data_IF_285441115169
#
_entry.id   IF_285441115169
#
_cell.length_a   1.000
_cell.length_b   1.000
_cell.length_c   1.000
_cell.angle_alpha   90.00
_cell.angle_beta   90.00
_cell.angle_gamma   90.00
#
_symmetry.space_group_name_H-M   'P 1'
#
loop_
_entity.id
_entity.type
_entity.pdbx_description
1 polymer ?
#
# COMPACT_ATOMS: atom_id res chain seq x y z
N UNK A 1 41.63 19.83 -4.03
CA UNK A 1 41.87 19.19 -2.82
C UNK A 1 40.49 19.30 -2.10
N UNK A 2 39.64 20.29 -2.14
CA UNK A 2 38.03 20.30 -1.04
C UNK A 2 36.70 19.53 -1.51
N UNK A 3 37.16 18.64 -2.54
CA UNK A 3 35.97 17.91 -2.73
C UNK A 3 36.09 16.18 -2.10
N UNK A 4 37.57 15.95 -1.64
CA UNK A 4 37.48 14.27 -1.27
C UNK A 4 37.48 14.28 0.02
N UNK A 5 37.16 15.41 0.75
CA UNK A 5 37.35 15.63 2.43
C UNK A 5 36.00 15.82 2.56
N UNK A 6 35.18 15.90 1.81
CA UNK A 6 33.57 15.96 2.12
C UNK A 6 32.71 14.61 1.97
N UNK A 7 33.57 13.80 0.87
CA UNK A 7 32.79 12.15 0.93
C UNK A 7 33.44 11.86 1.82
N UNK A 8 34.54 11.82 2.50
CA UNK A 8 34.87 10.98 3.26
C UNK A 8 34.16 11.34 4.83
N UNK A 9 33.93 12.41 4.88
CA UNK A 9 33.14 12.82 6.34
C UNK A 9 31.26 12.37 6.31
N UNK A 10 30.93 12.63 4.96
CA UNK A 10 29.79 11.76 4.30
C UNK A 10 29.82 10.16 4.57
N UNK A 11 31.05 9.49 4.38
CA UNK A 11 30.63 8.41 4.29
C UNK A 11 31.31 7.95 6.12
N UNK A 12 32.04 8.78 6.89
CA UNK A 12 32.61 8.22 8.06
C UNK A 12 31.11 8.52 8.78
N UNK A 13 30.07 9.40 8.66
CA UNK A 13 28.81 9.72 9.36
C UNK A 13 27.66 8.76 9.15
N UNK A 14 27.93 8.30 8.06
CA UNK A 14 27.27 7.52 7.49
C UNK A 14 27.40 5.81 7.95
N UNK A 15 28.90 5.42 8.18
CA UNK A 15 29.25 3.95 8.47
C UNK A 15 29.08 4.03 10.54
N UNK A 16 28.86 5.14 11.22
CA UNK A 16 28.98 5.50 12.22
C UNK A 16 26.94 5.03 12.20
N UNK A 17 26.15 5.65 11.75
CA UNK A 17 24.92 5.63 11.83
C UNK A 17 24.40 4.24 11.46
N UNK A 18 25.21 3.85 10.57
CA UNK A 18 24.49 1.97 10.64
C UNK A 18 25.00 0.95 11.51
N UNK A 19 26.36 1.56 12.68
CA UNK A 19 26.48 0.83 13.41
C UNK A 19 25.66 0.63 14.39
N UNK A 20 24.34 1.50 14.89
CA UNK A 20 23.54 1.86 15.74
C UNK A 20 22.15 0.69 15.50
N UNK A 21 22.02 0.19 14.13
CA UNK A 21 21.14 0.28 13.34
C UNK A 21 20.46 -1.34 14.33
N UNK A 22 19.60 -1.73 14.27
CA UNK A 22 18.99 -2.88 15.04
C UNK A 22 18.24 -3.29 13.52
N UNK A 23 18.60 -4.43 13.29
CA UNK A 23 17.78 -5.09 11.63
C UNK A 23 17.37 -7.08 12.37
N UNK A 24 16.25 -7.22 12.02
CA UNK A 24 15.53 -8.20 12.08
C UNK A 24 15.59 -9.10 10.54
N UNK A 25 16.07 -10.20 10.12
CA UNK A 25 15.94 -11.09 8.92
C UNK A 25 15.06 -12.00 9.41
N UNK A 26 13.59 -12.13 8.50
CA UNK A 26 12.82 -12.73 8.44
C UNK A 26 12.78 -13.66 6.93
N UNK A 27 13.07 -14.75 7.13
CA UNK A 27 13.44 -15.36 6.34
C UNK A 27 13.58 -16.94 6.13
N UNK A 28 12.37 -17.92 5.84
CA UNK A 28 12.18 -19.79 6.35
C UNK A 28 13.19 -20.19 5.63
N UNK A 29 13.81 -19.62 4.38
CA UNK A 29 15.10 -20.51 3.76
C UNK A 29 16.81 -20.56 4.56
N UNK A 30 16.95 -21.30 5.18
CA UNK A 30 18.40 -21.07 5.65
C UNK A 30 19.02 -20.53 5.06
N UNK A 31 19.29 -21.01 3.75
CA UNK A 31 20.57 -20.20 2.83
C UNK A 31 20.57 -19.40 2.58
N UNK A 32 19.40 -18.52 1.79
CA UNK A 32 18.97 -17.46 2.07
C UNK A 32 19.17 -16.36 3.13
N UNK A 33 18.34 -16.76 4.00
CA UNK A 33 18.99 -16.46 5.80
C UNK A 33 20.36 -15.96 5.73
N UNK A 34 21.30 -16.82 5.82
CA UNK A 34 22.49 -16.77 5.88
C UNK A 34 23.35 -15.84 4.71
N UNK A 35 22.66 -15.81 3.36
CA UNK A 35 23.19 -14.84 2.41
C UNK A 35 22.88 -13.47 3.37
N UNK A 36 21.72 -12.95 3.33
CA UNK A 36 21.63 -11.92 3.87
C UNK A 36 22.03 -11.64 5.34
N UNK A 37 22.13 -12.57 6.02
CA UNK A 37 23.38 -12.02 7.18
C UNK A 37 24.52 -11.65 6.97
N UNK A 38 25.52 -12.41 5.91
CA UNK A 38 26.90 -12.29 5.69
C UNK A 38 26.82 -10.50 4.51
N UNK A 39 25.84 -10.14 4.04
CA UNK A 39 25.63 -9.05 2.97
C UNK A 39 25.73 -7.70 4.24
N UNK A 40 24.89 -8.18 5.35
CA UNK A 40 24.89 -7.41 6.77
C UNK A 40 25.78 -6.84 7.01
N UNK A 41 26.55 -7.90 7.41
CA UNK A 41 27.96 -8.39 8.23
C UNK A 41 29.02 -7.38 7.19
N UNK A 42 29.08 -7.67 5.99
CA UNK A 42 30.14 -7.03 5.29
C UNK A 42 29.65 -5.21 5.19
N UNK A 43 28.40 -5.06 5.46
CA UNK A 43 27.77 -3.53 5.87
C UNK A 43 28.45 -2.87 6.94
N UNK A 44 28.87 -3.52 7.80
CA UNK A 44 29.35 -3.39 9.23
C UNK A 44 28.09 -3.16 9.98
N UNK A 45 27.24 -4.53 10.05
CA UNK A 45 26.21 -4.56 10.81
C UNK A 45 26.39 -5.91 11.90
N UNK A 46 26.74 -6.00 12.77
CA UNK A 46 27.17 -7.29 13.32
C UNK A 46 25.85 -7.21 14.24
N UNK A 47 25.25 -6.75 14.64
CA UNK A 47 24.17 -7.33 15.34
C UNK A 47 22.58 -7.46 14.62
N UNK A 48 22.25 -8.57 14.32
CA UNK A 48 21.32 -8.67 13.35
C UNK A 48 20.79 -9.90 14.09
N UNK A 49 19.26 -9.35 14.45
CA UNK A 49 18.44 -10.76 14.14
C UNK A 49 17.85 -11.70 13.85
N UNK A 50 17.59 -12.58 13.79
CA UNK A 50 17.05 -14.14 12.73
C UNK A 50 15.74 -14.66 12.98
N UNK A 51 14.98 -14.43 12.09
CA UNK A 51 13.97 -15.56 12.09
C UNK A 51 13.35 -16.18 11.36
N UNK A 52 13.01 -17.61 11.25
CA UNK A 52 12.69 -18.51 10.06
C UNK A 52 11.06 -18.68 9.95
N UNK A 53 10.37 -17.81 11.15
CA UNK A 53 8.61 -17.65 10.94
C UNK A 53 8.32 -16.16 11.71
N UNK A 54 6.78 -16.01 11.37
CA UNK A 54 5.93 -14.38 12.22
C UNK A 54 6.72 -14.84 13.25
N UNK A 55 5.97 -15.37 14.09
CA UNK A 55 5.38 -16.03 15.80
C UNK A 55 7.32 -15.93 16.49
N UNK A 56 8.49 -16.31 16.35
CA UNK A 56 9.40 -15.96 16.39
C UNK A 56 10.09 -14.68 15.93
N UNK A 57 10.18 -13.93 14.95
CA UNK A 57 10.42 -12.43 14.66
C UNK A 57 9.48 -11.68 15.76
N UNK A 58 8.06 -11.75 15.93
CA UNK A 58 7.37 -11.26 16.56
C UNK A 58 8.24 -11.57 18.24
N UNK A 59 8.06 -12.65 18.75
CA UNK A 59 8.87 -12.88 20.00
C UNK A 59 10.09 -12.04 20.02
N UNK A 60 11.13 -12.02 19.20
CA UNK A 60 12.27 -11.73 19.40
C UNK A 60 12.50 -9.91 18.93
N UNK A 61 11.69 -9.21 18.61
CA UNK A 61 10.96 -7.82 18.26
C UNK A 61 10.76 -7.21 19.81
N UNK A 62 9.70 -8.16 20.45
CA UNK A 62 9.18 -7.78 21.59
C UNK A 62 10.20 -8.04 22.46
N UNK A 63 10.97 -8.99 23.00
CA UNK A 63 12.22 -8.82 24.12
C UNK A 63 13.01 -7.91 23.84
N UNK A 64 13.44 -7.48 22.48
CA UNK A 64 14.52 -6.20 22.28
C UNK A 64 14.03 -4.59 22.35
N UNK A 65 12.35 -4.95 22.58
CA UNK A 65 11.81 -3.41 22.42
C UNK A 65 11.89 -2.95 21.06
N UNK A 66 11.58 -3.60 20.14
CA UNK A 66 11.39 -3.22 18.67
C UNK A 66 12.80 -3.30 17.92
N UNK A 67 13.15 -3.21 16.77
CA UNK A 67 14.07 -2.84 15.59
C UNK A 67 13.96 -1.74 14.60
N UNK A 68 15.00 -1.16 14.03
CA UNK A 68 14.87 -0.27 13.50
C UNK A 68 14.23 -0.96 11.53
N UNK A 69 14.74 -1.98 11.10
CA UNK A 69 14.71 -2.46 9.94
C UNK A 69 14.30 -3.50 10.25
N UNK A 70 13.27 -4.17 9.54
CA UNK A 70 12.41 -5.74 8.96
C UNK A 70 13.55 -6.22 7.71
N UNK A 71 14.25 -7.33 7.32
CA UNK A 71 14.06 -7.45 5.86
C UNK A 71 13.01 -9.21 5.89
N UNK A 72 12.40 -8.75 5.46
CA UNK A 72 11.08 -10.08 4.93
C UNK A 72 11.21 -10.08 4.19
N UNK A 73 11.35 -11.87 3.63
CA UNK A 73 10.89 -12.54 2.64
C UNK A 73 9.50 -13.00 2.72
N UNK A 74 9.13 -13.28 1.75
CA UNK A 74 7.31 -13.01 1.38
C UNK A 74 7.20 -13.87 0.64
N UNK A 75 8.07 -14.73 0.21
CA UNK A 75 7.95 -15.90 -1.20
C UNK A 75 6.73 -16.68 -1.30
N UNK A 76 5.70 -16.87 -0.34
CA UNK A 76 4.79 -18.16 -0.39
C UNK A 76 3.11 -17.65 -0.17
N UNK A 77 3.20 -16.41 0.51
CA UNK A 77 1.82 -16.32 1.54
C UNK A 77 1.81 -14.54 1.67
N UNK A 78 1.08 -14.36 0.57
CA UNK A 78 0.59 -12.52 0.46
C UNK A 78 0.24 -11.76 2.13
N UNK A 79 -0.50 -12.98 2.05
CA UNK A 79 -1.59 -12.80 3.20
C UNK A 79 -1.11 -12.44 4.37
N UNK A 80 -0.31 -13.89 4.92
CA UNK A 80 0.65 -13.50 6.30
C UNK A 80 1.72 -12.79 6.64
N UNK A 81 2.27 -12.14 5.38
CA UNK A 81 2.90 -11.05 5.42
C UNK A 81 2.24 -9.53 5.63
N UNK A 82 1.18 -9.28 4.87
CA UNK A 82 0.06 -8.55 5.47
C UNK A 82 -0.15 -8.37 7.17
N UNK A 83 -0.26 -9.36 7.54
CA UNK A 83 -0.87 -9.70 8.86
C UNK A 83 0.16 -9.40 9.61
N UNK A 84 1.67 -10.26 9.04
CA UNK A 84 2.93 -9.48 9.98
C UNK A 84 3.18 -7.76 10.14
N UNK A 85 2.61 -8.08 9.06
CA UNK A 85 2.96 -6.12 8.82
C UNK A 85 2.27 -4.93 9.62
N UNK A 86 0.96 -5.87 9.25
CA UNK A 86 0.02 -5.09 10.52
C UNK A 86 0.03 -4.93 12.00
N UNK A 87 0.82 -6.16 12.39
CA UNK A 87 1.30 -6.53 14.08
C UNK A 87 2.32 -6.03 14.14
N UNK A 88 3.06 -5.85 13.58
CA UNK A 88 4.65 -4.87 13.58
C UNK A 88 4.36 -3.99 14.19
N UNK A 89 3.49 -2.72 13.03
CA UNK A 89 3.12 -1.89 13.13
C UNK A 89 2.23 -1.28 14.49
N UNK A 90 1.44 -2.29 14.82
CA UNK A 90 0.22 -1.85 15.49
C UNK A 90 1.38 -1.97 17.05
N UNK A 91 2.26 -2.56 17.09
CA UNK A 91 2.97 -3.03 18.32
C UNK A 91 4.09 -1.87 18.82
N UNK A 92 4.29 -1.18 17.18
CA UNK A 92 5.74 0.16 16.97
C UNK A 92 6.93 -0.63 17.24
N UNK A 93 7.02 -2.35 16.49
CA UNK A 93 8.07 -3.06 16.88
C UNK A 93 9.01 -2.78 15.64
N UNK A 94 8.79 -2.30 14.87
CA UNK A 94 9.47 -2.12 13.83
C UNK A 94 9.45 -0.39 12.98
N UNK A 95 10.43 0.12 12.56
CA UNK A 95 10.52 1.82 11.76
C UNK A 95 10.35 1.57 10.30
N UNK A 96 10.82 0.67 9.87
CA UNK A 96 11.04 0.69 8.10
C UNK A 96 10.57 -1.35 7.91
N UNK A 97 11.04 -1.58 6.62
CA UNK A 97 10.55 -2.53 5.89
C UNK A 97 11.21 -2.91 4.68
N UNK A 98 12.07 -3.85 4.56
CA UNK A 98 12.24 -4.17 2.83
C UNK A 98 12.16 -5.49 2.45
N UNK A 99 11.67 -5.28 1.59
CA UNK A 99 11.18 -6.75 0.84
C UNK A 99 12.41 -7.91 -0.19
N UNK A 100 12.93 -8.86 0.57
CA UNK A 100 13.79 -9.56 0.07
C UNK A 100 13.74 -10.73 -1.33
N UNK A 101 11.59 -10.53 -1.63
CA UNK A 101 11.66 -11.12 -3.04
C UNK A 101 10.75 -10.36 -3.70
N UNK A 102 10.51 -11.11 -5.08
CA UNK A 102 9.28 -10.00 -5.81
C UNK A 102 8.55 -10.43 -5.06
N UNK A 103 7.57 -9.39 -4.75
CA UNK A 103 6.03 -9.39 -4.35
C UNK A 103 5.16 -9.69 -5.86
N UNK A 104 3.95 -10.83 -5.15
CA UNK A 104 2.89 -10.68 -6.07
C UNK A 104 2.15 -9.04 -6.70
N UNK A 105 1.75 -9.07 -7.40
CA UNK A 105 1.60 -7.65 -8.14
C UNK A 105 0.42 -7.37 -6.74
N UNK A 106 -0.40 -7.88 -6.33
CA UNK A 106 -1.58 -7.89 -5.71
C UNK A 106 -0.61 -7.12 -4.40
N UNK A 107 0.11 -7.29 -3.87
CA UNK A 107 0.67 -7.26 -2.72
C UNK A 107 1.39 -6.19 -2.65
N UNK A 108 1.97 -5.81 -4.01
CA UNK A 108 3.11 -4.63 -4.63
C UNK A 108 2.46 -3.74 -4.54
N UNK A 109 0.92 -3.26 -4.98
CA UNK A 109 0.38 -2.30 -5.08
C UNK A 109 -0.62 -1.80 -3.65
N UNK A 110 -0.42 -3.22 -2.73
CA UNK A 110 -0.85 -2.91 -0.94
C UNK A 110 -0.02 -1.98 -0.42
N UNK A 111 1.67 -2.31 -0.60
CA UNK A 111 2.47 -2.14 -0.23
C UNK A 111 2.77 -0.86 -0.63
N UNK A 112 2.59 0.10 -1.71
CA UNK A 112 3.23 0.84 -2.43
C UNK A 112 1.52 2.15 -1.86
N UNK A 113 0.43 1.69 -1.53
CA UNK A 113 -0.53 2.19 -0.66
C UNK A 113 0.15 2.38 0.70
N UNK A 114 0.45 1.19 1.41
CA UNK A 114 1.00 1.97 2.87
C UNK A 114 1.77 2.53 2.77
N UNK A 115 3.07 2.70 2.14
CA UNK A 115 4.16 4.32 1.84
C UNK A 115 2.89 5.03 2.15
N UNK A 116 1.95 5.58 2.39
CA UNK A 116 1.13 6.81 2.84
C UNK A 116 0.19 6.77 3.99
N UNK A 117 0.39 5.26 3.92
CA UNK A 117 -0.59 5.01 5.28
C UNK A 117 0.50 4.74 7.21
N UNK A 118 0.69 5.67 7.27
CA UNK A 118 1.75 5.89 8.70
C UNK A 118 2.21 4.86 9.53
N UNK A 119 3.57 4.88 9.72
CA UNK A 119 4.24 4.19 10.96
C UNK A 119 4.92 3.71 10.65
N UNK A 120 4.74 2.60 9.52
CA UNK A 120 6.21 1.80 9.27
C UNK A 120 6.48 2.03 7.45
N UNK A 121 7.68 2.60 7.39
CA UNK A 121 8.14 2.50 5.98
C UNK A 121 8.62 1.73 5.39
N UNK A 122 8.23 1.34 3.99
CA UNK A 122 8.43 0.58 3.12
C UNK A 122 9.97 1.07 2.60
N UNK A 123 10.88 0.55 2.46
CA UNK A 123 12.15 1.01 1.97
C UNK A 123 12.40 1.01 0.74
N UNK A 124 11.77 -0.70 0.14
CA UNK A 124 11.81 -1.27 -1.22
C UNK A 124 12.05 -2.58 -1.13
N UNK A 125 11.83 -2.86 -2.50
CA UNK A 125 12.39 -4.31 -2.48
C UNK A 125 13.69 -4.66 -2.95
N UNK A 126 14.09 -5.78 -2.59
CA UNK A 126 15.49 -6.79 -3.03
C UNK A 126 15.55 -7.65 -3.87
N UNK A 127 15.12 -7.12 -4.95
CA UNK A 127 15.18 -8.78 -6.23
C UNK A 127 16.19 -9.95 -6.12
N UNK A 128 15.68 -11.14 -6.62
CA UNK A 128 17.18 -11.78 -6.84
C UNK A 128 17.32 -12.18 -7.72
N UNK A 129 19.09 -11.69 -8.44
CA UNK A 129 19.67 -12.28 -6.97
C UNK A 129 20.09 -11.38 -6.42
N UNK A 130 19.96 -11.93 -4.74
CA UNK A 130 20.68 -10.32 -3.68
C UNK A 130 21.64 -9.90 -4.26
N UNK A 131 21.51 -8.75 -4.46
CA UNK A 131 22.79 -7.48 -4.35
C UNK A 131 23.20 -6.87 -3.87
N UNK A 132 24.53 -6.85 -2.85
CA UNK A 132 25.22 -6.10 -1.81
C UNK A 132 24.91 -4.27 -2.02
N UNK A 133 24.98 -3.81 -3.05
CA UNK A 133 24.95 -2.61 -3.76
C UNK A 133 23.21 -1.94 -3.46
N UNK A 134 22.50 -3.13 -3.89
CA UNK A 134 20.92 -2.68 -4.02
C UNK A 134 20.42 -2.40 -2.28
N UNK A 135 20.86 -3.74 -1.61
CA UNK A 135 20.46 -3.55 -0.29
C UNK A 135 21.50 -2.36 0.71
N UNK A 136 22.40 -1.95 0.40
CA UNK A 136 23.36 -0.95 0.50
C UNK A 136 22.29 0.69 0.39
N UNK A 137 22.04 1.00 -0.74
CA UNK A 137 21.02 1.56 -1.21
C UNK A 137 20.15 1.86 -0.69
N UNK A 138 19.23 0.77 -0.35
CA UNK A 138 17.88 0.75 0.62
C UNK A 138 18.03 1.33 1.77
N UNK A 139 19.18 0.89 2.83
CA UNK A 139 19.72 1.05 4.25
C UNK A 139 20.05 2.76 3.90
N UNK A 140 20.49 3.06 3.28
CA UNK A 140 20.89 4.52 3.16
C UNK A 140 19.88 5.26 2.98
N UNK A 141 18.74 5.25 1.99
CA UNK A 141 17.86 5.73 2.00
C UNK A 141 17.11 5.87 3.47
N UNK A 142 17.29 5.26 4.21
CA UNK A 142 16.77 4.91 6.08
C UNK A 142 17.46 6.03 6.85
N UNK A 143 19.19 6.06 6.73
CA UNK A 143 19.96 6.95 7.12
C UNK A 143 19.64 8.14 6.78
N UNK A 144 19.07 8.33 5.81
CA UNK A 144 19.03 9.82 5.23
C UNK A 144 17.72 10.80 5.65
N UNK A 145 17.32 10.00 6.40
CA UNK A 145 15.60 10.10 6.21
C UNK A 145 15.88 10.86 7.75
N UNK A 146 15.14 12.36 8.11
CA UNK A 146 14.85 13.06 9.39
C UNK A 146 14.07 12.10 9.95
N UNK A 147 14.67 11.89 11.46
CA UNK A 147 13.95 11.25 12.73
C UNK A 147 13.04 11.92 12.77
N UNK A 148 11.89 11.79 11.90
CA UNK A 148 10.63 12.25 12.39
C UNK A 148 10.07 10.95 13.38
N UNK A 149 10.00 12.00 14.91
CA UNK A 149 9.68 11.52 16.45
C UNK A 149 8.15 10.24 15.90
N UNK A 150 7.95 9.52 15.61
CA UNK A 150 6.88 8.77 15.00
C UNK A 150 6.03 9.11 16.49
N UNK A 151 5.20 9.73 17.21
CA UNK A 151 4.08 9.41 18.03
C UNK A 151 3.29 8.18 17.38
N UNK A 152 2.98 7.38 18.22
CA UNK A 152 1.92 5.75 17.33
C UNK A 152 1.21 6.98 17.31
N UNK A 153 0.61 7.14 16.26
CA UNK A 153 -1.36 7.89 15.55
C UNK A 153 -1.88 6.28 16.01
N UNK A 154 -2.95 6.50 16.60
CA UNK A 154 -3.50 5.39 17.13
C UNK A 154 -3.87 4.95 15.75
N UNK A 155 -3.36 4.07 14.70
CA UNK A 155 -4.12 3.64 13.38
C UNK A 155 -4.75 2.29 13.31
N UNK A 156 -5.81 2.24 13.13
CA UNK A 156 -7.18 1.02 13.05
C UNK A 156 -6.77 0.51 11.76
N UNK A 157 -6.80 -1.26 12.68
CA UNK A 157 -5.99 -1.98 11.93
C UNK A 157 -6.63 -1.96 10.55
N UNK A 158 -5.80 -2.73 9.74
CA UNK A 158 -6.82 -2.93 8.10
C UNK A 158 -7.22 -3.98 8.34
N UNK A 159 -8.53 -3.65 7.67
CA UNK A 159 -9.46 -5.10 7.71
C UNK A 159 -9.11 -6.40 7.21
N UNK A 160 -9.39 -7.23 7.75
CA UNK A 160 -9.23 -8.36 7.01
C UNK A 160 -9.83 -9.10 5.70
N UNK A 161 -9.20 -9.86 4.59
CA UNK A 161 -10.47 -10.39 3.53
C UNK A 161 -11.64 -10.68 3.90
N UNK A 162 -11.95 -11.32 5.35
CA UNK A 162 -13.39 -11.49 5.62
C UNK A 162 -14.09 -10.63 5.87
N UNK A 163 -13.53 -9.51 6.31
CA UNK A 163 -14.10 -8.29 7.06
C UNK A 163 -14.39 -7.98 5.40
N UNK A 164 -13.60 -7.45 3.91
CA UNK A 164 -13.63 -6.97 2.83
C UNK A 164 -15.02 -7.60 2.15
N UNK A 165 -14.45 -9.08 2.19
CA UNK A 165 -16.01 -10.01 1.19
C UNK A 165 -16.98 -9.88 2.03
N UNK A 166 -17.51 -9.83 3.15
CA UNK A 166 -18.44 -9.51 3.97
C UNK A 166 -19.05 -8.10 3.80
N UNK A 167 -18.09 -7.19 3.40
CA UNK A 167 -18.72 -6.17 3.22
C UNK A 167 -19.12 -5.50 2.16
N UNK A 168 -18.29 -6.55 1.07
CA UNK A 168 -19.30 -6.61 -0.43
C UNK A 168 -20.01 -6.97 -0.42
N UNK A 169 -20.60 -8.20 0.13
CA UNK A 169 -21.65 -8.93 -0.14
C UNK A 169 -23.02 -8.11 0.26
N UNK A 170 -22.50 -7.38 1.47
CA UNK A 170 -23.68 -6.85 2.49
C UNK A 170 -24.07 -5.63 1.35
N UNK A 171 -23.16 -4.98 0.52
CA UNK A 171 -23.30 -3.72 0.30
C UNK A 171 -23.17 -2.40 1.34
N UNK A 172 -21.80 -2.84 1.63
CA UNK A 172 -21.43 -1.79 3.00
C UNK A 172 -20.26 -0.79 2.45
N UNK A 173 -19.84 -0.99 1.02
CA UNK A 173 -19.43 -0.12 -0.02
C UNK A 173 -20.33 0.67 -0.50
N UNK A 174 -20.14 1.84 -0.22
CA UNK A 174 -21.27 2.81 -0.54
C UNK A 174 -20.34 4.01 -1.74
N UNK A 175 -21.17 4.49 -2.47
CA UNK A 175 -20.94 5.99 -3.31
C UNK A 175 -21.27 6.89 -2.40
N UNK A 176 -20.03 7.55 -2.78
CA UNK A 176 -20.57 9.11 -1.94
C UNK A 176 -20.29 10.26 -3.01
N UNK A 177 -20.85 10.92 -3.59
CA UNK A 177 -21.54 11.81 -4.76
C UNK A 177 -20.33 13.46 -4.16
N UNK A 178 -19.67 14.00 -5.16
CA UNK A 178 -19.12 15.23 -4.41
C UNK A 178 -19.38 16.12 -5.70
N UNK A 179 -19.87 16.94 -5.56
CA UNK A 179 -20.27 17.81 -7.02
C UNK A 179 -18.98 18.82 -7.51
N UNK A 180 -19.10 18.37 -8.88
CA UNK A 180 -18.04 19.40 -9.60
C UNK A 180 -18.38 20.60 -10.46
N UNK A 181 -17.87 21.86 -10.47
CA UNK A 181 -18.25 22.96 -10.47
C UNK A 181 -17.90 23.81 -11.70
N UNK A 182 -18.49 24.11 -12.87
CA UNK A 182 -17.78 25.28 -13.17
C UNK A 182 -17.36 26.57 -13.56
N UNK A 183 -15.82 26.79 -13.36
CA UNK A 183 -15.44 27.83 -12.49
C UNK A 183 -15.99 29.37 -12.99
N UNK A 184 -16.25 29.11 -14.34
CA UNK A 184 -16.55 30.61 -14.61
C UNK A 184 -18.24 30.58 -14.62
N UNK A 185 -18.85 29.89 -14.66
CA UNK A 185 -20.32 29.93 -14.55
C UNK A 185 -20.88 29.38 -13.26
N UNK A 186 -20.06 28.96 -12.37
CA UNK A 186 -20.48 28.19 -11.29
C UNK A 186 -21.90 27.00 -11.35
N UNK A 187 -21.98 26.62 -12.83
CA UNK A 187 -22.86 25.64 -12.97
C UNK A 187 -22.70 23.93 -12.10
N UNK A 188 -22.98 23.66 -12.10
CA UNK A 188 -22.91 21.94 -12.08
C UNK A 188 -22.66 21.27 -13.50
N UNK A 189 -21.19 20.38 -12.90
CA UNK A 189 -20.43 20.16 -14.09
C UNK A 189 -20.73 18.56 -14.51
N UNK A 190 -20.32 17.94 -12.79
CA UNK A 190 -21.00 16.31 -12.82
C UNK A 190 -20.34 16.33 -11.65
N UNK A 191 -20.21 15.12 -10.94
CA UNK A 191 -20.31 14.47 -9.58
C UNK A 191 -18.80 13.37 -9.67
N UNK A 192 -18.23 13.72 -8.59
CA UNK A 192 -16.98 12.34 -8.32
C UNK A 192 -17.41 11.48 -7.21
N UNK A 193 -17.11 10.23 -7.90
CA UNK A 193 -17.58 9.03 -7.27
C UNK A 193 -16.34 8.54 -5.86
N UNK A 194 -16.53 8.73 -4.53
CA UNK A 194 -15.74 8.74 -3.79
C UNK A 194 -16.20 7.77 -2.46
N UNK A 195 -15.49 6.40 -2.63
CA UNK A 195 -15.71 5.26 -2.08
C UNK A 195 -15.69 5.41 -0.60
N UNK A 196 -16.78 5.24 0.45
CA UNK A 196 -16.68 5.03 2.11
C UNK A 196 -17.14 3.70 2.17
N UNK A 197 -16.48 2.98 3.26
CA UNK A 197 -17.13 1.52 3.79
C UNK A 197 -18.15 1.94 4.91
N UNK A 198 -19.32 1.69 5.10
CA UNK A 198 -20.14 2.00 6.06
C UNK A 198 -20.13 0.67 6.88
N UNK A 199 -18.74 0.45 8.04
CA UNK A 199 -18.45 -0.61 8.40
C UNK A 199 -19.77 -0.73 9.75
N UNK A 200 -20.22 -1.89 10.59
CA UNK A 200 -20.87 -2.00 10.97
C UNK A 200 -20.73 -1.63 12.67
N UNK A 201 -19.22 -1.94 12.68
CA UNK A 201 -18.60 -1.46 13.77
C UNK A 201 -17.59 -0.69 14.33
N UNK A 202 -17.29 -0.27 13.40
CA UNK A 202 -16.20 0.84 13.09
C UNK A 202 -16.80 2.01 12.77
N UNK A 203 -18.22 2.51 11.87
CA UNK A 203 -18.51 3.82 11.71
C UNK A 203 -18.28 3.56 10.15
N UNK A 204 -18.07 4.97 9.29
CA UNK A 204 -17.69 5.42 8.17
C UNK A 204 -15.74 5.33 8.14
N UNK A 205 -15.65 4.29 7.30
CA UNK A 205 -14.10 4.14 7.20
C UNK A 205 -13.73 5.12 5.60
N UNK A 206 -12.50 5.95 5.77
CA UNK A 206 -12.27 6.08 4.50
C UNK A 206 -11.07 5.63 3.44
N UNK A 207 -11.14 5.84 2.34
CA UNK A 207 -10.03 4.90 1.27
C UNK A 207 -8.84 4.65 2.15
N UNK A 208 -8.27 5.82 2.85
CA UNK A 208 -6.90 5.32 3.11
C UNK A 208 -6.97 4.46 4.77
N UNK A 209 -8.38 3.58 5.08
CA UNK A 209 -8.16 3.09 6.08
C UNK A 209 -8.07 1.46 5.41
N UNK A 210 -9.13 1.23 4.09
CA UNK A 210 -9.10 -0.12 4.32
C UNK A 210 -8.62 -0.56 2.21
N UNK A 211 -8.42 0.68 1.35
CA UNK A 211 -8.01 0.43 0.28
C UNK A 211 -6.68 -0.61 0.09
N UNK A 212 -5.53 -0.25 0.98
CA UNK A 212 -4.46 -1.10 0.80
C UNK A 212 -5.15 -2.39 0.93
N UNK A 213 -5.97 -3.00 1.87
CA UNK A 213 -6.10 -4.23 1.91
C UNK A 213 -7.15 -4.77 0.74
N UNK A 214 -7.93 -4.00 0.65
CA UNK A 214 -8.74 -4.39 -0.94
C UNK A 214 -7.92 -5.10 -2.05
N UNK A 215 -6.73 -3.94 -2.39
CA UNK A 215 -5.79 -4.31 -3.37
C UNK A 215 -5.37 -5.25 -2.88
N UNK A 216 -4.45 -5.61 -1.81
CA UNK A 216 -3.92 -6.62 -1.73
C UNK A 216 -4.80 -8.28 -1.62
N UNK A 217 -5.70 -8.27 -1.51
CA UNK A 217 -7.15 -9.37 -1.80
C UNK A 217 -7.47 -9.37 -2.78
N UNK A 218 -6.98 -8.41 -3.69
CA UNK A 218 -7.08 -7.92 -5.40
C UNK A 218 -8.56 -8.48 -5.62
N UNK A 219 -9.67 -7.96 -4.88
CA UNK A 219 -10.84 -6.89 -4.39
C UNK A 219 -11.48 -6.03 -4.99
N UNK A 220 -10.41 -4.97 -6.00
CA UNK A 220 -10.42 -3.60 -5.85
C UNK A 220 -11.58 -3.38 -7.42
N UNK A 221 -11.77 -4.68 -8.16
CA UNK A 221 -12.63 -4.70 -9.59
C UNK A 221 -13.62 -4.80 -8.86
N UNK A 222 -14.01 -5.55 -7.94
CA UNK A 222 -15.28 -6.35 -7.03
C UNK A 222 -16.17 -5.13 -6.83
N UNK A 223 -15.00 -4.10 -6.10
CA UNK A 223 -15.47 -3.38 -5.23
C UNK A 223 -16.27 -2.01 -6.37
N UNK A 224 -15.40 -1.63 -7.13
CA UNK A 224 -15.41 -0.35 -8.27
C UNK A 224 -16.49 -0.78 -8.74
N UNK A 225 -17.04 -2.02 -9.31
CA UNK A 225 -18.07 -2.51 -10.01
C UNK A 225 -19.59 -2.35 -9.34
N UNK A 226 -19.40 -2.46 -8.12
CA UNK A 226 -20.45 -1.94 -6.69
C UNK A 226 -20.53 -0.92 -7.12
N UNK A 227 -19.47 0.07 -6.59
CA UNK A 227 -19.75 1.87 -6.76
C UNK A 227 -20.40 1.96 -8.38
N UNK A 228 -19.75 0.94 -9.24
CA UNK A 228 -20.06 1.62 -11.18
C UNK A 228 -21.78 1.32 -10.53
N UNK A 229 -22.39 0.57 -10.20
CA UNK A 229 -24.11 0.26 -10.75
C UNK A 229 -24.59 1.13 -9.75
N UNK A 230 -23.94 1.64 -7.67
CA UNK A 230 -24.68 2.77 -7.58
C UNK A 230 -24.58 3.97 -7.92
N UNK A 231 -23.41 4.05 -8.84
CA UNK A 231 -23.94 5.79 -9.39
C UNK A 231 -24.79 5.63 -10.85
N UNK A 232 -24.70 4.45 -11.88
CA UNK A 232 -25.01 4.29 -13.06
C UNK A 232 -26.69 4.41 -12.38
N UNK A 233 -27.45 3.73 -11.32
CA UNK A 233 -28.61 4.07 -10.78
C UNK A 233 -28.87 5.54 -10.30
N UNK A 234 -27.72 5.96 -10.15
CA UNK A 234 -28.33 7.44 -9.81
C UNK A 234 -28.38 8.19 -11.56
N UNK A 235 -27.34 8.00 -12.06
CA UNK A 235 -27.87 9.07 -13.19
C UNK A 235 -29.01 8.31 -13.72
N UNK A 236 -29.47 7.04 -13.66
CA UNK A 236 -30.80 6.75 -14.40
C UNK A 236 -32.06 7.51 -13.90
N UNK A 237 -31.81 7.81 -11.85
CA UNK A 237 -33.05 8.54 -11.80
C UNK A 237 -32.93 9.79 -12.31
N UNK A 238 -31.47 10.65 -12.52
CA UNK A 238 -31.57 12.27 -12.30
C UNK A 238 -32.06 12.73 -13.95
N UNK A 239 -31.59 11.31 -14.43
CA UNK A 239 -31.96 11.48 -16.46
C UNK A 239 -33.56 11.21 -16.33
N UNK A 240 -34.80 10.69 -15.57
CA UNK A 240 -35.83 10.59 -15.92
C UNK A 240 -36.21 12.03 -15.08
N UNK A 241 -35.54 12.92 -14.56
CA UNK A 241 -35.84 14.42 -14.05
C UNK A 241 -35.22 15.16 -15.05
N UNK A 242 -34.45 14.74 -16.25
CA UNK A 242 -33.84 15.73 -17.17
C UNK A 242 -32.52 16.64 -17.25
N UNK A 243 -31.92 15.84 -15.62
CA UNK A 243 -30.58 16.19 -14.85
C UNK A 243 -29.74 15.23 -15.68
N UNK A 244 -28.46 15.71 -16.65
CA UNK A 244 -27.34 15.25 -17.70
C UNK A 244 -26.11 15.35 -16.44
N UNK A 245 -25.75 14.90 -15.99
CA UNK A 245 -24.44 14.51 -14.95
C UNK A 245 -23.79 13.96 -15.65
N UNK A 246 -22.51 14.06 -15.54
CA UNK A 246 -21.06 13.38 -15.87
C UNK A 246 -20.58 12.53 -14.07
N UNK A 247 -20.24 11.58 -14.24
CA UNK A 247 -19.53 10.85 -13.20
C UNK A 247 -18.58 10.13 -13.35
N UNK A 248 -17.12 11.07 -12.70
CA UNK A 248 -16.17 10.85 -12.53
C UNK A 248 -15.46 9.84 -11.25
N UNK A 249 -15.10 8.64 -12.12
CA UNK A 249 -14.30 7.38 -10.97
C UNK A 249 -12.93 7.25 -10.75
N UNK A 250 -12.45 7.11 -9.71
CA UNK A 250 -11.10 6.98 -9.48
C UNK A 250 -10.58 5.58 -10.04
N UNK A 251 -9.73 5.49 -10.97
CA UNK A 251 -9.34 4.32 -11.18
C UNK A 251 -7.69 3.71 -10.58
N UNK A 252 -7.38 2.56 -10.25
CA UNK A 252 -6.33 2.31 -9.87
C UNK A 252 -5.76 1.82 -11.24
N UNK A 253 -4.62 2.00 -10.99
CA UNK A 253 -3.42 1.64 -12.14
C UNK A 253 -3.40 0.30 -12.80
N UNK A 254 -3.51 -0.71 -11.59
CA UNK A 254 -3.78 -2.05 -11.98
C UNK A 254 -5.02 -2.79 -12.45
N UNK A 255 -6.17 -1.86 -12.63
CA UNK A 255 -7.20 -2.09 -13.20
C UNK A 255 -7.41 -1.77 -14.73
N UNK A 256 -6.31 -1.06 -15.25
CA UNK A 256 -5.82 -0.95 -16.77
C UNK A 256 -5.74 -1.95 -17.12
N UNK A 257 -5.08 -3.06 -16.36
CA UNK A 257 -4.49 -4.25 -17.08
C UNK A 257 -5.64 -5.44 -16.61
N UNK A 258 -6.58 -5.21 -16.58
CA UNK A 258 -8.18 -6.14 -16.71
C UNK A 258 -8.57 -5.99 -17.86
N UNK A 259 -8.12 -6.58 -19.13
CA UNK A 259 -9.18 -6.75 -20.04
C UNK A 259 -10.76 -6.45 -20.22
N UNK A 260 -10.80 -7.70 -18.92
CA UNK A 260 -12.55 -7.84 -18.68
C UNK A 260 -13.12 -6.74 -18.09
N UNK A 261 -12.46 -5.71 -17.05
CA UNK A 261 -13.53 -4.78 -16.48
C UNK A 261 -13.86 -3.32 -17.67
N UNK A 262 -13.13 -3.74 -18.86
CA UNK A 262 -14.15 -2.80 -20.11
C UNK A 262 -15.55 -3.52 -20.58
N UNK A 263 -15.45 -4.60 -20.53
CA UNK A 263 -16.29 -5.73 -20.79
C UNK A 263 -17.44 -5.45 -19.56
N UNK A 264 -16.85 -5.70 -18.74
CA UNK A 264 -18.48 -4.95 -17.69
C UNK A 264 -18.52 -3.81 -17.68
N UNK A 265 -17.90 -2.70 -17.53
CA UNK A 265 -18.83 -1.22 -17.45
C UNK A 265 -19.48 -0.91 -18.64
N UNK A 266 -18.77 -1.76 -20.20
CA UNK A 266 -20.06 -1.84 -21.35
C UNK A 266 -21.45 -2.14 -20.70
N UNK A 267 -21.12 -3.65 -20.31
CA UNK A 267 -22.53 -4.41 -20.17
C UNK A 267 -23.25 -3.45 -19.20
N UNK A 268 -22.81 -2.77 -17.88
CA UNK A 268 -23.42 -1.81 -16.97
C UNK A 268 -23.93 -0.53 -17.67
N UNK A 269 -23.69 -0.12 -18.57
CA UNK A 269 -24.07 1.22 -19.02
C UNK A 269 -25.22 0.65 -20.19
N UNK A 270 -25.21 -0.59 -20.55
CA UNK A 270 -26.33 -0.56 -21.77
C UNK A 270 -27.42 -1.37 -21.15
N UNK A 271 -27.01 -2.04 -19.82
CA UNK A 271 -28.50 -2.23 -18.72
C UNK A 271 -29.14 -1.32 -17.76
N UNK A 272 -28.35 -0.11 -17.99
CA UNK A 272 -28.92 1.42 -17.51
C UNK A 272 -29.36 2.24 -18.25
N UNK A 273 -29.51 2.17 -19.92
CA UNK A 273 -29.54 2.24 -21.05
C UNK A 273 -28.81 3.58 -20.89
N UNK A 274 -27.45 4.25 -20.66
CA UNK A 274 -26.67 5.11 -20.27
C UNK A 274 -25.63 5.32 -21.85
N UNK A 275 -25.37 6.33 -22.43
CA UNK A 275 -23.86 6.38 -23.17
C UNK A 275 -22.93 6.43 -22.13
N UNK A 276 -21.70 5.83 -23.26
CA UNK A 276 -19.90 5.85 -22.11
C UNK A 276 -19.92 7.52 -22.15
N UNK A 277 -20.10 8.38 -22.58
CA UNK A 277 -19.78 9.82 -22.02
C UNK A 277 -20.53 10.34 -20.88
N UNK A 278 -21.09 9.33 -20.32
CA UNK A 278 -21.91 9.64 -18.60
C UNK A 278 -20.21 9.47 -18.13
N UNK A 279 -19.18 8.95 -18.26
CA UNK A 279 -18.46 8.30 -17.25
C UNK A 279 -16.86 9.23 -17.58
N UNK A 280 -16.44 9.65 -16.68
CA UNK A 280 -15.23 9.71 -16.70
C UNK A 280 -14.24 8.76 -15.72
N UNK A 281 -13.06 8.87 -16.18
CA UNK A 281 -12.10 8.24 -15.53
C UNK A 281 -10.91 8.70 -14.90
N UNK A 282 -10.58 8.70 -13.63
CA UNK A 282 -9.67 9.66 -13.32
C UNK A 282 -8.27 8.62 -12.41
N UNK A 283 -7.15 8.76 -13.41
CA UNK A 283 -5.54 7.86 -13.06
C UNK A 283 -5.45 8.53 -11.68
N UNK A 284 -4.95 7.94 -10.39
CA UNK A 284 -3.84 8.83 -9.62
C UNK A 284 -2.32 8.40 -10.21
N UNK A 285 -1.81 9.48 -10.45
CA UNK A 285 -0.18 9.64 -10.70
C UNK A 285 0.59 8.34 -9.72
N UNK A 286 0.21 8.49 -8.70
CA UNK A 286 1.07 7.55 -7.89
C UNK A 286 1.19 6.23 -8.45
N UNK A 287 -0.16 5.62 -9.46
CA UNK A 287 0.09 4.17 -9.77
C UNK A 287 0.65 3.76 -10.92
N UNK A 288 1.20 5.05 -11.74
CA UNK A 288 1.56 4.96 -12.50
C UNK A 288 3.19 4.64 -13.16
N UNK A 289 4.11 5.12 -11.94
CA UNK A 289 5.30 4.90 -11.81
C UNK A 289 6.09 3.39 -11.84
N UNK A 290 5.35 2.68 -12.25
CA UNK A 290 5.71 1.22 -11.80
C UNK A 290 5.33 -0.05 -13.40
N UNK A 291 4.71 0.75 -13.94
CA UNK A 291 4.69 0.25 -15.48
C UNK A 291 5.82 0.05 -16.27
#
# INVERSE_FOLDING_TARGET
MFLVIITHFAFAKWLISMAHLRILVLESQRFQRSVLIKMLDRLGLPTVLQASDVEHAMAQMQACGGVDIVLCDVADRSLDCLDFLQRVRRAGLARAVVFCSELHPALRRAVVHMRCLSGLHVLGVLSQPLQLRALRQLLRGYCQRPTASLRPSASRALPTEQEIHRGLALGEFRAWFQPKFMLGTGRLAGVEVLVRWEHPTRGVLLPAEFLAAVLAYDLIDQMFMQLLEQGLSLLGVLRRQQIQLELAFNLHASQLLNNELMGHIQQALLRHGLPGSTLLFELAENGLLDI
#
